data_IF_466408375518
#
_entry.id   IF_466408375518
#
_cell.length_a   1.000
_cell.length_b   1.000
_cell.length_c   1.000
_cell.angle_alpha   90.00
_cell.angle_beta   90.00
_cell.angle_gamma   90.00
#
_symmetry.space_group_name_H-M   'P 1'
#
loop_
_entity.id
_entity.type
_entity.pdbx_description
1 polymer ?
#
# COMPACT_ATOMS: atom_id res chain seq x y z
N UNK A 1 -1.25 -15.60 6.19
CA UNK A 1 0.21 -16.11 5.78
C UNK A 1 0.98 -16.60 6.72
N UNK A 2 2.30 -16.85 6.29
CA UNK A 2 3.04 -17.58 7.38
C UNK A 2 4.19 -16.54 8.07
N UNK A 3 3.26 -15.56 8.54
CA UNK A 3 3.74 -14.35 9.60
C UNK A 3 3.15 -14.21 10.86
N UNK A 4 3.73 -13.16 11.21
CA UNK A 4 2.90 -12.37 12.78
C UNK A 4 1.84 -12.44 12.39
N UNK A 5 0.38 -12.03 13.43
CA UNK A 5 -0.46 -11.77 13.52
C UNK A 5 -0.74 -10.17 13.50
N UNK A 6 -1.28 -9.27 12.71
CA UNK A 6 -1.84 -7.74 12.58
C UNK A 6 -3.35 -8.26 13.08
N UNK A 7 -3.81 -7.13 14.08
CA UNK A 7 -5.33 -7.02 14.41
C UNK A 7 -5.57 -5.17 14.04
N UNK A 8 -6.17 -4.92 13.21
CA UNK A 8 -6.96 -3.80 12.91
C UNK A 8 -8.05 -3.20 14.09
N UNK A 9 -7.60 -2.85 14.85
CA UNK A 9 -9.05 -2.62 15.87
C UNK A 9 -9.31 -1.45 16.03
N UNK A 10 -10.25 -1.01 15.87
CA UNK A 10 -11.54 0.50 15.95
C UNK A 10 -11.12 0.93 17.04
N UNK A 11 -10.72 2.38 17.35
CA UNK A 11 -10.14 3.19 18.00
C UNK A 11 -11.19 4.73 18.14
N UNK A 12 -11.92 5.14 18.93
CA UNK A 12 -12.93 6.14 19.04
C UNK A 12 -11.67 7.78 18.11
N UNK A 13 -10.15 7.40 18.36
CA UNK A 13 -9.25 9.03 18.32
C UNK A 13 -9.43 8.59 16.53
N UNK A 14 -9.56 9.66 15.94
CA UNK A 14 -9.07 9.55 14.48
C UNK A 14 -7.23 9.67 14.63
N UNK A 15 -6.89 9.58 13.58
CA UNK A 15 -5.07 9.50 13.28
C UNK A 15 -5.00 11.04 13.21
N UNK A 16 -3.72 11.23 13.99
CA UNK A 16 -3.04 12.86 14.12
C UNK A 16 -2.01 12.83 13.65
N UNK A 17 -1.12 11.76 13.65
CA UNK A 17 0.50 11.72 13.04
C UNK A 17 0.75 10.71 12.12
N UNK A 18 1.70 10.53 11.25
CA UNK A 18 2.19 9.82 10.42
C UNK A 18 2.58 8.18 11.64
N UNK A 19 1.62 7.26 10.56
CA UNK A 19 2.49 6.02 11.56
C UNK A 19 3.98 5.71 12.10
N UNK A 20 4.22 4.86 13.29
CA UNK A 20 5.67 4.83 13.39
C UNK A 20 6.12 3.37 12.65
N UNK A 21 5.22 2.70 12.06
CA UNK A 21 5.31 1.85 11.12
C UNK A 21 5.11 1.69 9.79
N UNK A 22 5.95 1.05 8.88
CA UNK A 22 5.88 0.97 7.76
C UNK A 22 5.20 -0.21 7.35
N UNK A 23 4.18 -0.31 6.75
CA UNK A 23 3.70 -1.76 6.19
C UNK A 23 3.40 -1.76 4.49
N UNK A 24 3.81 -3.10 3.82
CA UNK A 24 3.72 -3.26 2.83
C UNK A 24 3.18 -4.51 2.57
N UNK A 25 1.95 -4.14 1.57
CA UNK A 25 0.77 -5.06 0.81
C UNK A 25 1.51 -4.95 -0.74
N UNK A 26 1.91 -6.81 -0.85
CA UNK A 26 1.90 -7.69 -1.55
C UNK A 26 1.43 -7.96 -2.89
N UNK A 27 1.28 -7.17 -3.79
CA UNK A 27 0.37 -7.85 -5.02
C UNK A 27 1.29 -7.48 -6.25
N UNK A 28 2.94 -7.27 -6.30
CA UNK A 28 4.08 -7.27 -6.87
C UNK A 28 4.99 -8.48 -7.41
N UNK A 29 4.91 -8.97 -6.71
CA UNK A 29 5.98 -10.34 -6.06
C UNK A 29 6.04 -10.85 -7.50
N UNK A 30 7.71 -11.10 -7.52
CA UNK A 30 8.32 -11.75 -8.64
C UNK A 30 8.36 -11.18 -9.65
N UNK A 31 7.54 -9.59 -10.45
CA UNK A 31 7.32 -8.58 -11.40
C UNK A 31 8.15 -7.74 -11.39
N UNK A 32 8.65 -7.02 -12.29
CA UNK A 32 9.43 -5.84 -12.58
C UNK A 32 8.85 -4.92 -13.51
N UNK A 33 9.36 -4.02 -13.89
CA UNK A 33 9.71 -2.46 -14.75
C UNK A 33 7.61 -2.27 -15.04
N UNK A 34 7.24 -2.67 -16.27
CA UNK A 34 6.05 -1.87 -16.64
C UNK A 34 5.03 -3.55 -16.27
N UNK A 35 5.10 -4.39 -16.39
CA UNK A 35 4.40 -5.55 -15.76
C UNK A 35 4.21 -5.42 -14.38
N UNK A 36 4.84 -5.00 -13.75
CA UNK A 36 4.68 -4.75 -12.43
C UNK A 36 3.47 -3.64 -11.91
N UNK A 37 4.37 -2.66 -12.56
CA UNK A 37 3.09 -1.46 -12.47
C UNK A 37 1.89 -1.27 -13.40
N UNK A 38 2.00 -2.14 -14.37
CA UNK A 38 0.40 -2.28 -14.51
C UNK A 38 -0.64 -3.09 -13.51
N UNK A 39 0.38 -4.57 -12.58
CA UNK A 39 -0.25 -5.13 -11.80
C UNK A 39 -0.83 -4.21 -10.28
N UNK A 40 -0.17 -3.50 -9.93
CA UNK A 40 -0.22 -2.73 -9.04
C UNK A 40 -1.04 -1.21 -8.99
N UNK A 41 -1.10 -0.77 -10.44
CA UNK A 41 -1.63 0.22 -10.82
C UNK A 41 -3.53 -0.83 -10.51
N UNK A 42 -3.79 -1.98 -10.99
CA UNK A 42 -4.98 -2.41 -11.34
C UNK A 42 -5.19 -2.58 -9.77
N UNK A 43 -4.34 -2.78 -9.02
CA UNK A 43 -4.67 -3.44 -7.54
C UNK A 43 -5.22 -2.37 -6.83
N UNK A 44 -4.20 -1.19 -6.88
CA UNK A 44 -4.79 0.60 -6.81
C UNK A 44 -5.89 0.98 -6.45
N UNK A 45 -6.53 0.47 -8.35
CA UNK A 45 -7.84 0.80 -8.38
C UNK A 45 -8.96 0.31 -7.86
N UNK A 46 -8.45 -1.12 -7.41
CA UNK A 46 -9.66 -2.16 -7.00
C UNK A 46 -9.51 -1.61 -5.63
N UNK A 47 -8.53 -1.30 -5.29
CA UNK A 47 -8.21 -0.44 -3.57
C UNK A 47 -9.23 0.92 -2.95
N UNK A 48 -9.21 1.51 -4.04
CA UNK A 48 -9.74 2.98 -4.40
C UNK A 48 -11.26 2.81 -4.53
N UNK A 49 -11.74 1.70 -5.53
CA UNK A 49 -12.95 1.24 -5.05
C UNK A 49 -13.49 0.72 -3.78
N UNK A 50 -13.04 0.66 -2.99
CA UNK A 50 -13.11 0.18 -2.04
C UNK A 50 -13.14 1.04 -1.08
N UNK A 51 -12.63 2.16 -0.98
CA UNK A 51 -12.77 3.20 -0.24
C UNK A 51 -10.92 4.14 0.69
N UNK A 52 -9.74 3.07 -0.42
CA UNK A 52 -8.68 3.43 -0.35
C UNK A 52 -8.80 5.06 -1.13
N UNK A 53 -7.17 5.74 -0.49
CA UNK A 53 -6.82 6.71 -1.31
C UNK A 53 -5.53 6.69 -1.83
N UNK A 54 -5.18 6.66 -3.00
CA UNK A 54 -4.19 6.75 -3.48
C UNK A 54 -2.78 8.24 -2.98
N UNK A 55 -2.24 7.82 -2.79
CA UNK A 55 -1.43 8.88 -2.04
C UNK A 55 -0.38 9.31 -3.18
N UNK A 56 0.66 8.30 -3.62
CA UNK A 56 2.13 8.47 -4.16
C UNK A 56 2.50 7.22 -5.18
N UNK A 57 3.00 7.30 -6.50
CA UNK A 57 3.18 6.57 -6.92
C UNK A 57 4.81 6.40 -7.00
N UNK A 58 5.38 6.09 -6.46
CA UNK A 58 6.91 5.67 -6.35
C UNK A 58 7.34 4.81 -7.70
N UNK A 59 8.00 5.83 -8.75
CA UNK A 59 8.53 4.75 -9.94
C UNK A 59 9.83 3.84 -9.52
N UNK A 60 10.17 3.25 -10.49
CA UNK A 60 11.41 2.17 -9.67
C UNK A 60 12.33 3.40 -10.06
N UNK A 61 13.51 3.36 -9.53
CA UNK A 61 14.79 4.20 -10.05
C UNK A 61 16.33 3.51 -10.04
N UNK A 62 16.09 2.06 -10.51
CA UNK A 62 17.09 1.57 -10.99
C UNK A 62 17.87 0.61 -9.12
N UNK A 63 17.08 1.49 -8.29
CA UNK A 63 17.50 0.27 -7.45
C UNK A 63 16.42 -0.13 -6.40
N UNK A 64 15.11 0.63 -6.69
CA UNK A 64 13.58 0.08 -5.92
C UNK A 64 13.10 -0.16 -7.19
N UNK A 65 12.40 -0.89 -6.91
CA UNK A 65 10.97 -1.34 -8.06
C UNK A 65 9.99 -0.74 -7.66
N UNK A 66 9.03 -0.19 -9.01
CA UNK A 66 8.16 0.68 -8.44
C UNK A 66 6.92 0.49 -7.15
N UNK A 67 6.11 1.35 -6.67
CA UNK A 67 5.22 1.05 -5.24
C UNK A 67 3.92 2.09 -5.34
N UNK A 68 3.52 2.10 -4.91
CA UNK A 68 2.29 2.63 -4.99
C UNK A 68 1.98 3.10 -3.07
N UNK A 69 1.75 4.28 -2.59
CA UNK A 69 1.52 4.52 -1.51
C UNK A 69 0.34 4.81 -0.93
N UNK A 70 -0.38 4.28 -0.41
CA UNK A 70 -2.07 4.34 -0.29
C UNK A 70 -2.53 4.81 1.29
N UNK A 71 -3.42 5.06 1.59
CA UNK A 71 -4.69 5.28 2.65
C UNK A 71 -5.28 4.14 2.64
N UNK A 72 -5.66 3.64 3.88
CA UNK A 72 -6.98 3.21 4.15
C UNK A 72 -7.96 4.09 4.74
N UNK A 73 -9.30 3.65 4.80
CA UNK A 73 -10.17 4.71 5.07
C UNK A 73 -10.36 5.09 6.26
N UNK A 74 -9.04 4.52 7.08
CA UNK A 74 -9.24 5.41 8.40
C UNK A 74 -7.89 6.67 8.41
N UNK A 75 -7.30 6.30 7.25
CA UNK A 75 -6.21 7.29 6.75
C UNK A 75 -5.01 6.65 7.04
N UNK A 76 -4.69 5.17 7.33
CA UNK A 76 -3.01 4.57 7.91
C UNK A 76 -2.59 3.61 6.60
N UNK A 77 -1.25 4.26 6.55
CA UNK A 77 -0.14 4.50 5.20
C UNK A 77 0.18 3.13 5.41
N UNK A 78 -0.18 2.93 3.63
CA UNK A 78 0.54 1.12 3.43
C UNK A 78 0.77 1.56 1.97
N UNK A 79 2.41 0.65 1.56
CA UNK A 79 2.71 0.42 0.07
C UNK A 79 2.01 -0.87 -0.35
N UNK A 80 1.39 -0.39 -1.87
CA UNK A 80 1.59 -1.66 -3.05
C UNK A 80 2.61 -1.96 -3.36
N UNK A 81 3.15 -3.01 -3.31
CA UNK A 81 4.83 -3.89 -3.56
C UNK A 81 4.37 -4.84 -4.30
#
# INVERSE_FOLDING_TARGET
GVGPRLYFQRVPEGKVVKNRVHLDVRAGTGLVGEERLATLEAECTRLVALGATRVELLRADGVDESCIVMQDVEGNEFCLD
#
